data_IF_146254525208
#
_entry.id   IF_146254525208
#
_cell.length_a   1.000
_cell.length_b   1.000
_cell.length_c   1.000
_cell.angle_alpha   90.00
_cell.angle_beta   90.00
_cell.angle_gamma   90.00
#
_symmetry.space_group_name_H-M   'P 1'
#
loop_
_entity.id
_entity.type
_entity.pdbx_description
1 polymer ?
#
# COMPACT_ATOMS: atom_id res chain seq x y z
N UNK A 1 -20.77 6.92 4.93
CA UNK A 1 -21.12 8.92 3.90
C UNK A 1 -21.56 8.75 2.78
N UNK A 2 -22.51 9.71 2.89
CA UNK A 2 -23.60 9.81 2.30
C UNK A 2 -23.15 10.16 0.38
N UNK A 3 -23.53 9.30 -0.61
CA UNK A 3 -23.10 9.91 -1.74
C UNK A 3 -23.29 11.78 -2.20
N UNK A 4 -22.53 12.14 -2.97
CA UNK A 4 -22.33 13.49 -3.69
C UNK A 4 -23.33 13.23 -4.76
N UNK A 5 -24.27 14.46 -4.87
CA UNK A 5 -25.29 14.19 -6.21
C UNK A 5 -24.16 14.62 -7.55
N UNK A 6 -23.10 14.86 -7.19
CA UNK A 6 -22.44 15.25 -8.35
C UNK A 6 -20.90 14.52 -8.43
N UNK A 7 -20.00 14.99 -9.35
CA UNK A 7 -18.72 14.19 -9.31
C UNK A 7 -17.76 15.11 -9.02
N UNK A 8 -17.29 14.90 -7.99
CA UNK A 8 -16.10 15.89 -7.60
C UNK A 8 -15.23 16.03 -8.59
N UNK A 9 -14.59 14.85 -9.05
CA UNK A 9 -13.43 15.65 -9.98
C UNK A 9 -13.98 15.94 -11.39
N UNK A 10 -15.12 15.94 -11.92
CA UNK A 10 -15.80 16.49 -13.19
C UNK A 10 -15.94 17.87 -12.47
N UNK A 11 -16.16 18.24 -11.30
CA UNK A 11 -16.58 19.52 -10.70
C UNK A 11 -15.43 20.40 -10.52
N UNK A 12 -14.28 19.96 -10.52
CA UNK A 12 -12.97 19.94 -10.07
C UNK A 12 -12.13 20.57 -11.19
N UNK A 13 -12.35 19.94 -12.50
CA UNK A 13 -11.77 19.79 -13.41
C UNK A 13 -12.79 21.08 -14.01
N UNK A 14 -13.36 21.49 -14.03
CA UNK A 14 -14.47 22.56 -15.07
C UNK A 14 -13.55 23.89 -14.04
N UNK A 15 -13.79 23.48 -12.57
CA UNK A 15 -13.67 25.03 -12.06
C UNK A 15 -11.45 25.07 -12.16
N UNK A 16 -11.28 23.79 -12.29
CA UNK A 16 -9.42 24.19 -12.86
C UNK A 16 -9.49 25.20 -13.90
N UNK A 17 -10.06 24.72 -15.46
CA UNK A 17 -10.21 25.29 -16.71
C UNK A 17 -11.04 26.42 -16.79
N UNK A 18 -11.86 26.95 -15.39
CA UNK A 18 -12.12 27.96 -15.69
C UNK A 18 -11.19 29.27 -15.01
N UNK A 19 -10.43 28.73 -14.17
CA UNK A 19 -9.13 29.55 -13.16
C UNK A 19 -8.14 29.73 -13.81
N UNK A 20 -7.41 28.91 -14.59
CA UNK A 20 -6.11 28.82 -15.74
C UNK A 20 -6.18 28.18 -16.92
N UNK A 21 -7.53 28.61 -17.35
CA UNK A 21 -7.39 28.36 -18.86
C UNK A 21 -7.34 26.58 -19.77
N UNK A 22 -8.42 27.13 -20.97
CA UNK A 22 -8.73 25.83 -21.53
C UNK A 22 -7.23 24.76 -22.20
N UNK A 23 -5.86 25.66 -21.61
CA UNK A 23 -4.50 25.26 -22.28
C UNK A 23 -3.78 24.55 -20.84
N UNK A 24 -4.62 24.88 -19.54
CA UNK A 24 -4.09 24.11 -18.45
C UNK A 24 -4.34 22.72 -18.53
N UNK A 25 -3.46 22.45 -17.25
CA UNK A 25 -3.29 20.54 -17.50
C UNK A 25 -4.97 20.49 -16.26
N UNK A 26 -5.63 21.14 -16.78
CA UNK A 26 -6.86 20.19 -16.13
C UNK A 26 -7.21 19.32 -16.50
N UNK A 27 -7.27 18.44 -17.81
CA UNK A 27 -7.52 17.29 -18.21
C UNK A 27 -6.80 16.07 -17.46
N UNK A 28 -5.47 16.77 -17.54
CA UNK A 28 -4.27 15.62 -17.00
C UNK A 28 -4.66 15.39 -15.45
N UNK A 29 -4.78 16.41 -14.79
CA UNK A 29 -5.23 16.01 -13.28
C UNK A 29 -6.32 15.32 -12.66
N UNK A 30 -7.60 15.79 -13.79
CA UNK A 30 -8.78 14.96 -13.62
C UNK A 30 -8.41 13.43 -13.72
N UNK A 31 -7.68 13.43 -14.71
CA UNK A 31 -7.13 11.62 -14.95
C UNK A 31 -5.98 11.12 -13.76
N UNK A 32 -5.71 11.95 -13.56
CA UNK A 32 -4.54 11.54 -12.26
C UNK A 32 -5.12 11.49 -11.10
N UNK A 33 -6.10 12.59 -10.79
CA UNK A 33 -6.86 12.20 -9.78
C UNK A 33 -7.90 11.10 -9.51
N UNK A 34 -8.37 10.89 -10.38
CA UNK A 34 -9.53 9.65 -10.65
C UNK A 34 -8.44 8.24 -10.84
N UNK A 35 -7.29 8.17 -10.75
CA UNK A 35 -6.41 6.83 -10.19
C UNK A 35 -5.90 6.86 -9.06
N UNK A 36 -5.78 8.08 -8.46
CA UNK A 36 -6.20 8.21 -7.17
C UNK A 36 -7.29 7.77 -5.91
N UNK A 37 -8.76 8.63 -6.94
CA UNK A 37 -9.29 7.77 -6.24
C UNK A 37 -10.00 6.48 -6.48
N UNK A 38 -9.49 5.77 -7.26
CA UNK A 38 -9.96 4.38 -7.66
C UNK A 38 -8.99 3.70 -6.83
N UNK A 39 -7.69 3.69 -6.61
CA UNK A 39 -6.69 3.22 -5.63
C UNK A 39 -7.27 3.07 -4.00
N UNK A 40 -7.84 4.78 -3.53
CA UNK A 40 -8.45 5.05 -2.62
C UNK A 40 -9.57 3.61 -2.35
N UNK A 41 -10.65 3.84 -3.03
CA UNK A 41 -11.70 2.48 -3.59
C UNK A 41 -10.92 1.39 -3.01
N UNK A 42 -10.66 1.05 -4.12
CA UNK A 42 -9.95 -0.17 -3.74
C UNK A 42 -9.35 -0.63 -2.65
N UNK A 43 -8.36 -0.04 -2.35
CA UNK A 43 -7.83 -0.47 -0.30
C UNK A 43 -8.60 -0.56 0.48
N UNK A 44 -9.90 0.39 0.50
CA UNK A 44 -10.66 0.33 1.47
C UNK A 44 -11.63 -1.04 1.19
N UNK A 45 -11.57 -1.42 0.25
CA UNK A 45 -12.38 -2.62 0.00
C UNK A 45 -11.33 -3.72 0.19
N UNK A 46 -10.27 -4.01 -0.24
CA UNK A 46 -9.44 -4.77 0.24
C UNK A 46 -9.18 -4.94 1.81
N UNK A 47 -9.17 -3.96 2.15
CA UNK A 47 -8.68 -3.48 4.26
C UNK A 47 -9.86 -4.63 4.19
N UNK A 48 -10.84 -4.05 4.03
CA UNK A 48 -12.46 -4.50 4.79
C UNK A 48 -12.43 -6.25 4.42
N UNK A 49 -11.58 -6.55 3.28
CA UNK A 49 -11.76 -8.21 3.22
C UNK A 49 -10.74 -8.85 4.02
N UNK A 50 -9.35 -8.27 4.34
CA UNK A 50 -8.44 -8.54 4.47
C UNK A 50 -8.67 -8.91 6.50
N UNK A 51 -9.05 -7.70 6.99
CA UNK A 51 -9.64 -7.44 8.36
C UNK A 51 -10.32 -8.57 8.54
N UNK A 52 -10.77 -9.43 8.12
CA UNK A 52 -11.78 -10.68 8.63
C UNK A 52 -10.60 -11.69 8.52
N UNK A 53 -9.29 -11.65 8.69
CA UNK A 53 -8.17 -12.29 8.81
C UNK A 53 -6.79 -11.37 9.54
N UNK A 54 -7.73 -10.46 10.29
CA UNK A 54 -6.84 -9.57 10.71
C UNK A 54 -5.58 -9.03 10.38
N UNK A 55 -5.60 -8.76 8.97
CA UNK A 55 -4.75 -7.80 8.04
C UNK A 55 -5.42 -6.68 7.75
N UNK A 56 -4.17 -6.15 6.75
CA UNK A 56 -4.44 -4.45 6.46
C UNK A 56 -4.27 -5.83 5.06
N UNK A 57 -4.81 -4.91 3.81
CA UNK A 57 -4.14 -5.11 2.25
C UNK A 57 -2.51 -5.09 2.40
N UNK A 58 -2.22 -3.85 3.31
CA UNK A 58 -0.44 -4.09 3.13
C UNK A 58 0.33 -5.50 3.59
N UNK A 59 -0.03 -5.97 4.76
CA UNK A 59 0.69 -6.87 5.53
C UNK A 59 -0.38 -8.10 4.70
N UNK A 60 -1.16 -8.11 3.96
CA UNK A 60 -1.59 -9.24 3.22
C UNK A 60 -0.66 -9.79 2.35
N UNK A 61 0.21 -7.87 1.39
CA UNK A 61 0.27 -8.07 0.91
C UNK A 61 2.06 -9.15 1.00
N UNK A 62 2.25 -8.22 1.67
CA UNK A 62 3.83 -8.72 2.89
C UNK A 62 4.01 -10.14 2.99
N UNK A 63 2.79 -10.53 3.48
CA UNK A 63 2.59 -12.56 3.67
C UNK A 63 2.66 -13.08 2.23
N UNK A 64 2.20 -12.45 1.08
CA UNK A 64 2.22 -13.39 -0.10
C UNK A 64 3.51 -13.51 -0.41
N UNK A 65 4.26 -12.05 -0.71
CA UNK A 65 5.17 -12.03 -0.95
C UNK A 65 6.33 -12.66 -0.62
N UNK A 66 6.37 -13.33 1.12
CA UNK A 66 7.13 -13.68 1.44
C UNK A 66 6.83 -15.35 1.33
N UNK A 67 5.49 -15.96 1.27
CA UNK A 67 5.21 -17.37 0.68
C UNK A 67 5.24 -17.63 -0.92
N UNK A 68 5.99 -16.54 -1.39
CA UNK A 68 6.75 -16.77 -2.97
C UNK A 68 7.79 -16.24 -2.86
N UNK A 69 8.37 -16.26 -1.77
CA UNK A 69 9.92 -16.25 -1.61
C UNK A 69 10.58 -17.59 -1.43
N UNK A 70 11.76 -17.67 -2.15
CA UNK A 70 12.21 -19.10 -1.93
C UNK A 70 12.28 -19.52 -0.54
N UNK A 71 12.86 -19.03 0.35
CA UNK A 71 12.76 -19.43 1.64
C UNK A 71 11.87 -19.41 2.64
N UNK A 72 10.79 -18.45 2.03
CA UNK A 72 9.86 -17.85 3.33
C UNK A 72 10.46 -16.28 3.68
N UNK A 73 11.22 -16.25 3.22
CA UNK A 73 12.41 -15.10 4.05
C UNK A 73 12.62 -14.22 2.71
N UNK A 74 12.51 -12.98 3.63
CA UNK A 74 13.58 -11.27 2.87
C UNK A 74 13.78 -10.60 3.97
N UNK A 75 15.01 -9.57 3.19
CA UNK A 75 15.29 -8.58 4.55
C UNK A 75 14.32 -7.64 4.18
N UNK A 76 14.73 -7.10 4.98
CA UNK A 76 13.60 -5.39 5.19
C UNK A 76 13.59 -4.76 3.99
N UNK A 77 14.47 -4.46 4.04
CA UNK A 77 15.34 -3.65 2.26
C UNK A 77 14.37 -4.39 0.87
N UNK A 78 14.09 -5.29 0.57
CA UNK A 78 13.54 -6.16 -0.22
C UNK A 78 12.50 -6.45 -0.01
N UNK A 79 11.57 -6.18 1.08
CA UNK A 79 10.43 -5.88 1.35
C UNK A 79 9.93 -4.62 1.26
N UNK A 80 10.86 -3.45 1.74
CA UNK A 80 10.27 -2.03 1.56
C UNK A 80 10.20 -1.79 -0.74
N UNK A 81 11.32 -2.67 -0.99
CA UNK A 81 11.81 -2.29 -2.50
C UNK A 81 10.65 -2.50 -3.30
N UNK A 82 9.79 -4.08 -2.98
CA UNK A 82 8.67 -4.86 -3.55
C UNK A 82 7.79 -4.43 -2.87
N UNK A 83 7.62 -3.79 -2.33
CA UNK A 83 6.08 -3.53 -2.14
C UNK A 83 5.90 -1.98 -1.97
N UNK A 84 7.04 -1.14 -2.96
CA UNK A 84 7.05 0.42 -3.01
C UNK A 84 6.57 0.28 -1.86
N UNK A 85 6.87 0.87 -0.29
CA UNK A 85 6.84 1.60 0.73
C UNK A 85 7.78 2.13 1.18
N UNK A 86 8.30 3.38 2.09
CA UNK A 86 9.19 3.78 3.01
C UNK A 86 9.88 2.47 3.69
N UNK A 87 10.76 2.60 3.75
CA UNK A 87 11.27 1.44 5.01
C UNK A 87 10.38 1.53 6.35
N UNK A 88 10.56 3.29 7.10
CA UNK A 88 9.68 3.15 7.63
C UNK A 88 8.33 2.41 8.21
N UNK A 89 7.60 2.27 6.65
CA UNK A 89 6.09 1.80 6.74
C UNK A 89 6.72 0.29 6.69
N UNK A 90 7.60 0.00 6.07
CA UNK A 90 7.83 -1.87 5.65
C UNK A 90 8.26 -2.52 7.28
N UNK A 91 9.15 -1.49 8.23
CA UNK A 91 9.27 -2.14 9.27
C UNK A 91 7.89 -2.22 10.20
N UNK A 92 7.01 -1.32 10.10
CA UNK A 92 5.35 -0.65 10.51
C UNK A 92 4.71 -2.28 10.45
N UNK A 93 4.81 -2.65 9.37
CA UNK A 93 4.13 -3.60 8.44
C UNK A 93 4.84 -4.71 9.04
N UNK A 94 5.95 -5.07 9.09
CA UNK A 94 6.73 -6.25 9.58
C UNK A 94 6.96 -6.29 11.41
N UNK A 95 6.34 -5.39 11.65
CA UNK A 95 6.30 -5.32 13.43
C UNK A 95 5.19 -5.60 13.49
N UNK A 96 3.98 -5.46 12.98
CA UNK A 96 2.41 -5.93 13.39
C UNK A 96 2.07 -7.36 12.95
N UNK A 97 2.65 -7.71 11.76
CA UNK A 97 2.80 -9.20 11.27
C UNK A 97 3.47 -10.38 12.77
N UNK A 98 4.52 -9.62 12.96
CA UNK A 98 5.16 -10.16 14.08
C UNK A 98 4.38 -10.77 15.15
N UNK A 99 3.79 -9.29 15.87
CA UNK A 99 2.74 -9.38 16.92
C UNK A 99 1.90 -10.08 16.88
N UNK A 100 1.17 -10.13 15.47
CA UNK A 100 0.12 -11.25 15.56
C UNK A 100 0.94 -12.25 15.12
N UNK A 101 1.76 -12.89 15.20
CA UNK A 101 2.48 -14.38 15.10
C UNK A 101 2.29 -14.56 13.61
N UNK A 102 2.21 -13.72 12.34
CA UNK A 102 2.21 -14.05 11.37
C UNK A 102 3.27 -14.25 10.36
N UNK A 103 4.79 -13.61 11.20
CA UNK A 103 6.07 -13.53 10.41
C UNK A 103 6.71 -13.90 12.62
N UNK A 104 8.31 -14.12 11.87
CA UNK A 104 9.12 -13.95 12.88
C UNK A 104 10.39 -12.68 12.18
N UNK A 105 10.81 -12.21 13.01
CA UNK A 105 12.01 -11.31 12.83
C UNK A 105 13.26 -12.08 13.49
N UNK A 106 14.29 -11.93 11.97
CA UNK A 106 15.47 -13.07 12.48
C UNK A 106 16.81 -11.66 12.17
N UNK A 107 17.92 -11.87 12.95
CA UNK A 107 19.07 -11.10 12.24
C UNK A 107 19.69 -11.47 11.23
N UNK A 108 19.60 -10.53 10.26
CA UNK A 108 20.22 -11.00 8.53
C UNK A 108 22.03 -11.43 8.72
N UNK A 109 21.92 -12.61 8.56
CA UNK A 109 23.46 -13.28 8.41
C UNK A 109 24.31 -12.57 7.41
N UNK A 110 24.06 -11.94 6.45
CA UNK A 110 24.66 -11.43 5.24
C UNK A 110 24.72 -9.64 5.37
N UNK A 111 24.43 -9.20 6.86
CA UNK A 111 23.87 -8.13 7.02
C UNK A 111 23.84 -8.14 8.30
N UNK A 112 24.66 -7.71 9.52
CA UNK A 112 24.63 -7.25 10.51
C UNK A 112 24.02 -6.41 11.13
N UNK A 113 23.55 -5.39 10.62
CA UNK A 113 22.78 -4.43 11.38
C UNK A 113 21.49 -4.51 10.48
N UNK A 114 21.17 -6.09 9.34
CA UNK A 114 20.29 -6.23 9.14
C UNK A 114 18.75 -7.26 9.65
N UNK A 115 17.43 -7.06 9.38
CA UNK A 115 16.80 -7.88 10.00
C UNK A 115 16.39 -8.60 8.70
N UNK A 116 15.93 -10.07 8.72
CA UNK A 116 14.70 -10.81 8.02
C UNK A 116 13.93 -10.84 8.44
N UNK A 117 12.60 -11.15 8.02
CA UNK A 117 11.29 -11.47 8.08
C UNK A 117 11.43 -12.89 7.06
N UNK A 118 10.73 -13.66 8.54
CA UNK A 118 10.25 -14.97 7.64
C UNK A 118 8.69 -15.18 8.20
N UNK A 119 8.03 -15.90 7.45
CA UNK A 119 6.68 -16.48 7.57
C UNK A 119 6.60 -17.89 8.37
N UNK A 120 5.97 -18.04 9.25
CA UNK A 120 5.51 -18.90 10.52
C UNK A 120 5.05 -19.68 9.93
N UNK A 121 4.60 -21.06 10.04
CA UNK A 121 4.19 -22.56 9.90
C UNK A 121 2.53 -22.02 10.01
#
# INVERSE_FOLDING_TARGET
>A
MTPLDFDPIERAEILWERRWGADSAHTTMAAATSVMRVQQLLLAAFDALAARHGLTFARYEALVLLAFSREGQLSMSRIGERLMVHPTSATNIVQRLAASGFVERLPNPADGRGTLARITP
#
